data_IF_063612637388
#
_entry.id   IF_063612637388
#
_cell.length_a   1.000
_cell.length_b   1.000
_cell.length_c   1.000
_cell.angle_alpha   90.00
_cell.angle_beta   90.00
_cell.angle_gamma   90.00
#
_symmetry.space_group_name_H-M   'P 1'
#
loop_
_entity.id
_entity.type
_entity.pdbx_description
1 polymer ?
#
# COMPACT_ATOMS: atom_id res chain seq x y z
N UNK A 1 2.99 -82.45 -41.06
CA UNK A 1 3.42 -81.03 -40.45
C UNK A 1 2.19 -80.25 -39.97
N UNK A 2 2.86 -80.00 -38.56
CA UNK A 2 1.72 -79.67 -37.32
C UNK A 2 1.25 -77.98 -37.37
N UNK A 3 0.47 -77.55 -38.39
CA UNK A 3 -0.10 -76.29 -38.20
C UNK A 3 -0.12 -76.00 -37.11
N UNK A 4 -0.24 -75.93 -36.50
CA UNK A 4 -0.28 -75.35 -34.55
C UNK A 4 0.95 -75.32 -34.31
N UNK A 5 2.39 -75.86 -34.59
CA UNK A 5 3.58 -75.07 -34.28
C UNK A 5 4.12 -74.22 -35.14
N UNK A 6 3.77 -74.15 -36.52
CA UNK A 6 3.88 -72.54 -37.22
C UNK A 6 2.54 -71.77 -37.11
N UNK A 7 1.76 -71.78 -36.61
CA UNK A 7 1.09 -70.48 -35.66
C UNK A 7 1.60 -69.84 -34.19
N UNK A 8 2.32 -70.97 -33.57
CA UNK A 8 2.63 -70.65 -32.28
C UNK A 8 4.01 -69.78 -32.58
N UNK A 9 4.78 -70.26 -33.40
CA UNK A 9 6.11 -69.72 -33.81
C UNK A 9 5.85 -67.95 -34.55
N UNK A 10 4.89 -67.88 -35.33
CA UNK A 10 4.43 -66.59 -35.93
C UNK A 10 3.90 -66.12 -34.85
N UNK A 11 3.23 -66.43 -33.70
CA UNK A 11 2.78 -65.89 -32.96
C UNK A 11 3.62 -65.33 -32.12
N UNK A 12 4.61 -66.01 -31.27
CA UNK A 12 6.17 -65.63 -31.12
C UNK A 12 6.75 -64.84 -31.49
N UNK A 13 7.13 -65.07 -33.04
CA UNK A 13 7.62 -63.93 -33.83
C UNK A 13 7.05 -62.29 -33.59
N UNK A 14 5.47 -62.56 -33.83
CA UNK A 14 4.64 -60.84 -33.92
C UNK A 14 4.96 -60.00 -32.49
N UNK A 15 4.73 -61.50 -31.03
CA UNK A 15 5.21 -60.73 -30.02
C UNK A 15 6.31 -60.56 -29.41
N UNK A 16 7.63 -60.51 -29.73
CA UNK A 16 8.72 -60.84 -29.68
C UNK A 16 9.92 -59.72 -30.69
N UNK A 17 9.21 -59.32 -32.26
CA UNK A 17 10.70 -59.10 -33.21
C UNK A 17 9.36 -58.05 -33.37
N UNK A 18 8.15 -58.36 -33.51
CA UNK A 18 7.05 -56.90 -33.96
C UNK A 18 7.15 -56.06 -33.28
N UNK A 19 7.48 -54.61 -33.95
CA UNK A 19 7.25 -53.51 -33.77
C UNK A 19 6.23 -52.96 -33.17
N UNK A 20 6.33 -52.91 -31.30
CA UNK A 20 5.26 -52.06 -30.93
C UNK A 20 4.87 -51.06 -31.55
N UNK A 21 3.53 -51.76 -32.50
CA UNK A 21 2.36 -50.36 -32.84
C UNK A 21 2.92 -48.94 -31.66
N UNK A 22 3.14 -48.16 -32.03
CA UNK A 22 3.64 -46.67 -31.25
C UNK A 22 2.45 -46.42 -31.32
N UNK A 23 1.23 -46.83 -30.44
CA UNK A 23 0.04 -46.57 -30.23
C UNK A 23 -0.31 -45.28 -30.09
N UNK A 24 -0.54 -44.83 -31.46
CA UNK A 24 -1.29 -43.09 -31.92
C UNK A 24 -1.02 -42.43 -31.19
N UNK A 25 -0.78 -42.04 -29.99
CA UNK A 25 -0.48 -41.14 -29.30
C UNK A 25 0.48 -40.59 -28.35
N UNK A 26 1.58 -40.82 -29.25
CA UNK A 26 2.90 -39.91 -28.53
C UNK A 26 2.78 -38.56 -28.33
N UNK A 27 1.91 -37.69 -28.95
CA UNK A 27 1.42 -36.48 -28.64
C UNK A 27 0.74 -36.56 -27.13
N UNK A 28 0.13 -37.34 -26.79
CA UNK A 28 -0.93 -37.22 -25.55
C UNK A 28 0.27 -37.83 -24.43
N UNK A 29 0.51 -38.45 -24.63
CA UNK A 29 2.19 -39.12 -23.51
C UNK A 29 2.88 -37.80 -23.35
N UNK A 30 3.46 -37.51 -24.54
CA UNK A 30 4.35 -35.71 -24.28
C UNK A 30 3.61 -34.98 -23.43
N UNK A 31 2.25 -34.91 -23.80
CA UNK A 31 0.96 -33.67 -22.94
C UNK A 31 0.77 -34.17 -21.72
N UNK A 32 1.30 -35.61 -21.04
CA UNK A 32 0.84 -35.86 -19.69
C UNK A 32 2.08 -35.34 -18.80
N UNK A 33 3.50 -35.03 -19.98
CA UNK A 33 4.92 -34.85 -19.26
C UNK A 33 4.91 -33.53 -18.79
N UNK A 34 4.06 -32.60 -19.46
CA UNK A 34 3.86 -31.53 -19.62
C UNK A 34 3.46 -30.73 -18.05
N UNK A 35 4.02 -30.39 -17.50
CA UNK A 35 4.08 -29.85 -15.81
C UNK A 35 3.02 -28.91 -15.84
N UNK A 36 1.94 -28.71 -15.17
CA UNK A 36 0.78 -27.80 -15.08
C UNK A 36 1.28 -25.81 -15.35
N UNK A 37 1.03 -25.25 -16.07
CA UNK A 37 1.30 -23.81 -15.17
C UNK A 37 1.06 -23.40 -14.18
N UNK A 38 1.76 -23.41 -13.63
CA UNK A 38 1.81 -22.75 -11.97
C UNK A 38 1.71 -21.16 -12.04
N UNK A 39 1.28 -20.49 -11.60
CA UNK A 39 0.83 -19.01 -11.42
C UNK A 39 1.56 -18.29 -10.56
N UNK A 40 2.96 -17.79 -10.14
CA UNK A 40 3.32 -17.26 -9.09
C UNK A 40 2.80 -15.97 -8.92
N UNK A 41 1.86 -15.79 -7.93
CA UNK A 41 0.96 -14.70 -7.17
C UNK A 41 1.95 -14.01 -6.12
N UNK A 42 2.64 -12.80 -6.87
CA UNK A 42 3.52 -11.98 -6.08
C UNK A 42 2.55 -11.07 -5.31
N UNK A 43 2.36 -10.99 -3.63
CA UNK A 43 1.66 -10.10 -3.25
C UNK A 43 2.80 -8.94 -2.92
N UNK A 44 2.54 -7.37 -3.17
CA UNK A 44 2.91 -6.30 -2.97
C UNK A 44 2.79 -5.81 -1.63
N UNK A 45 4.17 -5.95 -1.25
CA UNK A 45 4.27 -5.51 0.80
C UNK A 45 4.50 -3.92 0.37
N UNK A 46 4.55 -3.17 -0.31
CA UNK A 46 4.64 -1.98 -0.32
C UNK A 46 3.84 -0.94 -1.37
N UNK A 47 2.81 0.13 -1.24
CA UNK A 47 2.02 0.94 -1.82
C UNK A 47 3.24 2.48 -2.05
N UNK A 48 3.48 2.43 -3.23
CA UNK A 48 4.04 3.76 -3.50
C UNK A 48 3.42 5.09 -3.68
N UNK A 49 2.11 5.06 -3.67
CA UNK A 49 1.42 6.01 -3.19
C UNK A 49 1.28 6.56 -2.33
N UNK A 50 0.57 5.42 -1.04
CA UNK A 50 1.32 5.42 0.39
C UNK A 50 2.52 6.30 1.04
N UNK A 51 3.22 5.86 0.22
CA UNK A 51 4.73 6.24 0.87
C UNK A 51 5.04 7.60 0.79
N UNK A 52 4.34 7.97 -0.72
CA UNK A 52 4.89 9.18 -1.32
C UNK A 52 4.13 10.66 -0.57
N UNK A 53 2.34 9.77 -0.41
CA UNK A 53 1.85 11.24 0.24
C UNK A 53 1.92 11.11 1.21
N UNK A 54 2.70 10.38 2.49
CA UNK A 54 3.06 10.38 3.72
C UNK A 54 4.43 11.39 3.67
N UNK A 55 5.39 11.54 3.02
CA UNK A 55 6.53 12.39 2.55
C UNK A 55 6.07 13.83 2.48
N UNK A 56 5.11 13.91 1.27
CA UNK A 56 4.95 15.06 1.07
C UNK A 56 3.71 15.93 2.37
N UNK A 57 2.93 15.28 3.09
CA UNK A 57 2.72 15.73 4.40
C UNK A 57 3.51 15.79 5.56
N UNK A 58 4.61 15.11 5.50
CA UNK A 58 5.41 15.96 6.59
C UNK A 58 6.13 17.10 6.31
N UNK A 59 6.39 17.04 4.74
CA UNK A 59 7.04 18.11 4.19
C UNK A 59 6.09 19.06 4.45
N UNK A 60 5.13 19.35 4.40
CA UNK A 60 3.76 20.30 4.14
C UNK A 60 3.54 21.03 5.60
N UNK A 61 3.37 19.75 6.81
CA UNK A 61 3.96 20.07 8.01
C UNK A 61 4.55 21.52 8.78
N UNK A 62 6.08 21.00 8.30
CA UNK A 62 6.86 21.48 8.21
C UNK A 62 7.23 22.94 7.99
N UNK A 63 6.86 23.23 6.64
CA UNK A 63 6.62 24.38 6.10
C UNK A 63 5.66 25.23 6.90
N UNK A 64 4.15 24.95 7.45
CA UNK A 64 3.35 25.25 8.02
C UNK A 64 4.11 25.82 9.36
N UNK A 65 4.58 25.02 10.26
CA UNK A 65 5.43 25.16 11.42
C UNK A 65 6.26 26.08 11.53
N UNK A 66 6.55 26.46 10.44
CA UNK A 66 7.65 27.74 9.89
C UNK A 66 7.05 29.18 9.20
N UNK A 67 5.92 28.44 9.02
CA UNK A 67 4.65 30.32 9.14
C UNK A 67 4.28 30.76 9.90
N UNK A 68 4.09 29.50 10.81
CA UNK A 68 3.00 29.83 12.29
C UNK A 68 4.16 31.03 13.16
N UNK A 69 5.49 29.92 12.95
CA UNK A 69 6.75 31.05 13.87
C UNK A 69 6.88 32.45 13.47
N UNK A 70 7.27 32.74 11.88
CA UNK A 70 7.28 33.83 11.54
C UNK A 70 5.93 34.84 11.88
N UNK A 71 4.91 34.33 11.64
CA UNK A 71 3.64 34.96 11.97
C UNK A 71 3.62 35.93 13.25
N UNK A 72 4.00 34.42 14.50
CA UNK A 72 4.21 34.70 16.03
C UNK A 72 5.22 35.80 16.17
N UNK A 73 6.34 35.56 15.40
CA UNK A 73 7.45 36.88 15.04
C UNK A 73 7.13 38.09 14.56
N UNK A 74 6.17 38.35 13.71
CA UNK A 74 5.62 39.69 12.92
C UNK A 74 4.74 40.33 13.82
N UNK A 75 3.97 39.06 14.30
CA UNK A 75 3.03 39.97 15.37
C UNK A 75 3.36 40.88 16.51
N UNK A 76 4.24 39.87 17.44
CA UNK A 76 5.16 40.10 18.63
C UNK A 76 5.82 41.39 18.26
N UNK A 77 6.41 41.85 16.52
CA UNK A 77 6.86 42.82 16.42
C UNK A 77 6.21 44.12 16.42
N UNK A 78 4.77 43.91 16.14
CA UNK A 78 3.48 44.32 15.17
C UNK A 78 3.27 45.05 16.75
N UNK A 79 3.13 44.07 17.93
CA UNK A 79 2.53 44.69 19.60
C UNK A 79 3.98 45.68 20.30
N UNK A 80 4.74 45.37 19.66
CA UNK A 80 6.15 46.40 19.89
C UNK A 80 6.11 47.68 19.60
N UNK A 81 6.05 47.71 18.15
CA UNK A 81 5.97 49.24 17.39
C UNK A 81 4.66 49.88 18.32
N UNK A 82 3.70 49.31 18.18
CA UNK A 82 2.16 49.94 18.75
C UNK A 82 2.47 50.42 20.19
N UNK A 83 3.19 49.64 20.95
CA UNK A 83 3.44 49.89 22.23
C UNK A 83 4.34 50.99 22.90
N UNK A 84 4.58 51.94 21.74
CA UNK A 84 5.65 52.87 22.01
C UNK A 84 4.34 54.29 22.00
N UNK A 85 3.51 53.92 21.80
CA UNK A 85 2.24 55.30 21.78
C UNK A 85 1.40 55.72 22.91
N UNK A 86 1.53 54.87 24.00
CA UNK A 86 0.21 55.01 25.07
C UNK A 86 0.58 54.56 26.52
N UNK A 87 1.44 55.73 26.78
CA UNK A 87 1.63 55.81 28.04
C UNK A 87 1.28 57.37 28.32
N UNK A 88 -0.02 57.31 28.58
CA UNK A 88 -1.19 58.61 28.55
C UNK A 88 -2.35 58.69 28.96
N UNK A 89 -2.93 58.64 30.53
CA UNK A 89 -4.39 58.69 30.39
C UNK A 89 -5.33 57.39 30.63
N UNK A 90 -5.57 56.63 31.52
CA UNK A 90 -6.66 56.24 31.72
C UNK A 90 -6.95 55.69 33.38
N UNK A 91 -6.48 55.95 34.22
CA UNK A 91 -6.70 55.44 35.81
C UNK A 91 -8.23 56.33 36.01
N UNK A 92 -8.64 55.63 36.49
CA UNK A 92 -10.72 55.93 37.10
C UNK A 92 -11.58 55.55 36.38
N UNK A 93 -11.97 54.55 35.97
CA UNK A 93 -13.20 54.23 35.82
C UNK A 93 -13.67 52.60 36.26
N UNK A 94 -13.24 51.87 37.30
CA UNK A 94 -13.84 50.71 37.41
C UNK A 94 -14.62 50.20 39.18
N UNK A 95 -14.36 51.46 39.87
CA UNK A 95 -15.33 51.43 41.55
C UNK A 95 -16.81 51.43 41.36
N UNK A 96 -17.39 51.91 40.13
CA UNK A 96 -18.99 51.72 40.79
C UNK A 96 -19.78 50.70 39.81
N UNK A 97 -18.99 49.37 39.30
CA UNK A 97 -20.00 48.62 38.63
C UNK A 97 -19.83 47.07 39.86
N UNK A 98 -19.37 47.68 41.16
CA UNK A 98 -19.75 46.13 41.97
C UNK A 98 -20.62 46.44 43.04
N UNK A 99 -21.47 47.54 43.40
CA UNK A 99 -22.28 47.63 44.42
C UNK A 99 -23.81 47.31 43.81
N UNK A 100 -24.13 47.17 42.95
CA UNK A 100 -25.48 47.01 42.58
C UNK A 100 -26.01 45.90 42.51
N UNK A 101 -25.40 44.56 42.65
CA UNK A 101 -25.56 43.22 42.17
C UNK A 101 -26.23 42.14 43.73
N UNK A 102 -25.92 42.51 44.66
CA UNK A 102 -26.88 42.35 46.16
C UNK A 102 -27.48 42.66 46.76
N UNK A 103 -28.77 42.60 45.97
CA UNK A 103 -30.00 43.62 46.14
C UNK A 103 -31.44 42.92 45.71
N UNK A 104 -31.11 41.41 45.06
CA UNK A 104 -32.53 40.84 45.09
C UNK A 104 -31.55 38.92 45.30
N UNK A 105 -32.06 38.56 46.47
CA UNK A 105 -32.23 37.39 47.45
C UNK A 105 -33.76 37.20 48.22
#
# INVERSE_FOLDING_TARGET
>A
MDESKELERRLSDMLTEGDMEASGDAEEQERQLIPPKYEVRIQTERDPIVEETLKFRTMARELDDRYDRYLDRAAGLKSKADGGLKSGQRADREQVRNSVSDSEA
#
